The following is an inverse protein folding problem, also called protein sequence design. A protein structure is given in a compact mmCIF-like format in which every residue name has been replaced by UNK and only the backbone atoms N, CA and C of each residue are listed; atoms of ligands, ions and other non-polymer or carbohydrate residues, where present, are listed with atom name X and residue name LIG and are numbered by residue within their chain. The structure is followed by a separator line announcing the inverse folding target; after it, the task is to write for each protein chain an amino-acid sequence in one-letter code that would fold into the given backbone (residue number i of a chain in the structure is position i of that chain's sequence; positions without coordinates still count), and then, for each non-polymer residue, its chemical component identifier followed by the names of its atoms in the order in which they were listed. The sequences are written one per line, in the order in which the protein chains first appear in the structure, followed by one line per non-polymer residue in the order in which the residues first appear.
data_IF_567177861144
#
_entry.id   IF_567177861144
#
_cell.length_a   1.000
_cell.length_b   1.000
_cell.length_c   1.000
_cell.angle_alpha   90.00
_cell.angle_beta   90.00
_cell.angle_gamma   90.00
#
_symmetry.space_group_name_H-M   'P 1'
#
loop_
_entity.id
_entity.type
_entity.pdbx_description
1 polymer ?
#
# COMPACT_ATOMS: atom_id res chain seq x y z
N UNK A 1 -2.87 -12.67 -5.27
CA UNK A 1 -2.37 -11.16 -4.55
C UNK A 1 -3.21 -10.48 -5.53
N UNK A 2 -4.29 -10.17 -3.78
CA UNK A 2 -5.40 -9.11 -4.03
C UNK A 2 -4.92 -7.99 -3.81
N UNK A 3 -5.83 -6.61 -4.39
CA UNK A 3 -5.23 -5.09 -4.36
C UNK A 3 -6.68 -4.55 -4.58
N UNK A 4 -6.46 -3.53 -4.44
CA UNK A 4 -7.83 -2.70 -4.51
C UNK A 4 -7.44 -0.97 -4.35
N UNK A 5 -7.80 -0.42 -5.47
CA UNK A 5 -7.04 0.81 -5.52
C UNK A 5 -8.48 1.94 -5.80
N UNK A 6 -8.36 3.10 -4.74
CA UNK A 6 -9.26 4.11 -4.71
C UNK A 6 -8.64 5.30 -5.20
N UNK A 7 -9.36 6.29 -5.72
CA UNK A 7 -8.71 7.32 -6.21
C UNK A 7 -7.34 7.17 -7.38
N UNK A 8 -6.57 8.42 -7.09
CA UNK A 8 -4.90 8.60 -8.06
C UNK A 8 -3.86 8.33 -7.02
N UNK A 9 -3.40 7.63 -7.12
CA UNK A 9 -1.90 6.98 -7.06
C UNK A 9 -0.79 7.11 -8.06
N UNK A 10 -0.41 8.34 -8.13
CA UNK A 10 0.99 8.38 -8.99
C UNK A 10 2.28 8.10 -8.70
N UNK A 11 2.26 6.28 -9.06
CA UNK A 11 3.40 5.95 -8.90
C UNK A 11 4.52 6.42 -9.05
N UNK A 12 4.90 7.03 -10.54
CA UNK A 12 6.30 7.22 -11.48
C UNK A 12 6.18 9.00 -11.15
N UNK A 13 5.27 9.37 -10.17
CA UNK A 13 5.99 11.37 -10.23
C UNK A 13 6.42 11.82 -8.89
N UNK A 14 7.36 12.06 -9.29
CA UNK A 14 8.34 11.74 -8.21
C UNK A 14 8.58 12.84 -7.21
N UNK A 15 7.87 13.84 -7.21
CA UNK A 15 7.19 15.18 -6.92
C UNK A 15 5.98 14.50 -5.95
N UNK A 16 5.16 13.87 -6.32
CA UNK A 16 3.94 13.03 -5.75
C UNK A 16 4.39 12.79 -3.81
N UNK A 17 3.35 13.57 -3.01
CA UNK A 17 3.64 13.24 -1.40
C UNK A 17 2.86 12.10 -1.18
N UNK A 18 3.55 10.57 -1.48
CA UNK A 18 3.02 9.39 -1.24
C UNK A 18 3.80 8.56 0.00
N UNK A 19 3.26 8.45 0.88
CA UNK A 19 3.14 7.92 1.84
C UNK A 19 2.97 6.45 1.87
N UNK A 20 4.19 5.07 2.16
CA UNK A 20 4.04 3.93 1.78
C UNK A 20 4.22 3.00 3.47
N UNK A 21 3.66 2.45 3.56
CA UNK A 21 3.97 1.49 4.68
C UNK A 21 4.06 0.00 4.46
N UNK A 22 4.19 -0.79 5.01
CA UNK A 22 4.49 -2.31 4.68
C UNK A 22 4.63 -2.92 6.70
N UNK A 23 3.32 -4.14 6.91
CA UNK A 23 2.98 -4.51 7.67
C UNK A 23 3.08 -6.08 7.47
N UNK A 24 3.11 -6.93 8.64
CA UNK A 24 3.18 -8.37 8.33
C UNK A 24 1.33 -8.67 9.25
N UNK A 25 0.92 -9.55 8.67
CA UNK A 25 -0.39 -9.85 9.83
C UNK A 25 -0.08 -11.39 9.67
N UNK A 26 -0.14 -12.15 10.79
CA UNK A 26 0.14 -13.26 11.49
C UNK A 26 -1.35 -14.02 12.02
N UNK A 27 -1.83 -15.06 11.05
CA UNK A 27 -3.07 -15.56 11.18
C UNK A 27 -2.48 -17.63 11.41
N UNK A 28 -3.87 -17.69 11.88
CA UNK A 28 -3.42 -19.37 12.10
C UNK A 28 -3.05 -20.19 10.68
N UNK A 29 -3.19 -19.37 9.37
CA UNK A 29 -2.63 -20.41 8.36
C UNK A 29 -1.84 -19.80 7.88
N UNK A 30 -0.67 -18.97 8.86
CA UNK A 30 0.80 -18.31 8.01
C UNK A 30 0.65 -16.70 7.99
N UNK A 31 1.43 -16.32 7.76
CA UNK A 31 1.72 -14.72 7.60
C UNK A 31 1.22 -14.21 6.08
N UNK A 32 0.57 -13.54 6.59
CA UNK A 32 0.37 -12.35 5.09
C UNK A 32 1.25 -11.11 5.07
N UNK A 33 1.68 -10.63 4.06
CA UNK A 33 2.02 -9.17 4.14
C UNK A 33 1.60 -8.21 3.25
N UNK A 34 1.20 -7.14 3.75
CA UNK A 34 -0.13 -6.03 3.42
C UNK A 34 1.28 -4.96 3.16
N UNK A 35 0.87 -4.33 2.07
CA UNK A 35 1.06 -3.08 1.32
C UNK A 35 0.52 -2.10 1.44
N UNK A 36 0.86 -0.49 1.75
CA UNK A 36 -0.42 0.31 1.95
C UNK A 36 0.26 1.77 1.35
N UNK A 37 -0.35 1.95 0.06
CA UNK A 37 0.09 3.51 -0.41
C UNK A 37 -0.70 4.43 0.09
N UNK A 38 -0.54 5.89 0.77
CA UNK A 38 -1.17 6.44 1.03
C UNK A 38 -0.82 8.07 0.22
N UNK A 39 -1.59 8.55 -1.04
CA UNK A 39 -1.87 10.23 -1.77
C UNK A 39 -1.75 11.02 -0.77
N UNK A 40 -1.29 12.09 0.03
CA UNK A 40 -1.69 12.88 0.27
C UNK A 40 -1.26 14.24 -1.01
N UNK A 41 -2.63 15.18 -1.11
CA UNK A 41 -2.57 16.40 -1.87
C UNK A 41 -2.54 17.63 -1.18
#
# INVERSE_FOLDING_TARGET
SEWVREGRLPLQTLNAHIDYSFKKASTIYGILGVKVWVFKN
#
